data_IF_792880157613
#
_entry.id   IF_792880157613
#
_cell.length_a   1.000
_cell.length_b   1.000
_cell.length_c   1.000
_cell.angle_alpha   90.00
_cell.angle_beta   90.00
_cell.angle_gamma   90.00
#
_symmetry.space_group_name_H-M   'P 1'
#
loop_
_entity.id
_entity.type
_entity.pdbx_description
1 polymer ?
#
# COMPACT_ATOMS: atom_id res chain seq x y z
N UNK A 1 -1.30 -1.76 6.13
CA UNK A 1 -2.21 -2.10 6.58
C UNK A 1 -2.54 -1.17 7.75
N UNK A 2 -3.71 -0.97 8.26
CA UNK A 2 -3.78 -0.77 9.45
C UNK A 2 -4.00 -2.16 10.14
N UNK A 3 -4.20 -2.84 12.35
CA UNK A 3 -4.51 -3.76 12.72
C UNK A 3 -5.83 -3.94 12.48
N UNK A 4 -6.51 -4.98 12.46
CA UNK A 4 -7.77 -5.43 11.99
C UNK A 4 -8.30 -5.01 10.40
N UNK A 5 -7.46 -4.86 9.49
CA UNK A 5 -8.04 -4.45 8.40
C UNK A 5 -8.55 -6.09 7.55
N UNK A 6 -9.74 -5.22 6.23
CA UNK A 6 -10.27 -6.62 6.57
C UNK A 6 -9.16 -7.66 5.26
N UNK A 7 -8.30 -6.74 4.59
CA UNK A 7 -7.18 -7.99 4.17
C UNK A 7 -6.83 -9.05 4.61
N UNK A 8 -6.29 -8.48 6.38
CA UNK A 8 -5.96 -9.80 7.04
C UNK A 8 -6.56 -10.78 7.65
N UNK A 9 -7.89 -10.71 6.88
CA UNK A 9 -8.91 -11.73 7.51
C UNK A 9 -8.63 -12.67 6.26
N UNK A 10 -7.65 -13.65 6.66
CA UNK A 10 -7.23 -14.97 5.63
C UNK A 10 -6.27 -14.51 4.71
N UNK A 11 -6.16 -15.34 3.82
CA UNK A 11 -5.03 -15.40 3.10
C UNK A 11 -4.83 -14.05 2.21
N UNK A 12 -3.73 -13.38 1.22
CA UNK A 12 -3.49 -12.25 0.96
C UNK A 12 -3.59 -12.79 -0.70
N UNK A 13 -4.23 -12.50 -1.51
CA UNK A 13 -4.20 -13.02 -3.19
C UNK A 13 -4.15 -11.96 -3.78
N UNK A 14 -3.55 -11.76 -5.02
CA UNK A 14 -3.38 -10.66 -5.86
C UNK A 14 -4.70 -10.18 -6.07
N UNK A 15 -6.06 -10.65 -6.33
CA UNK A 15 -7.13 -10.13 -6.37
C UNK A 15 -7.80 -9.82 -5.25
N UNK A 16 -7.56 -9.85 -4.19
CA UNK A 16 -7.75 -9.46 -3.07
C UNK A 16 -7.05 -8.07 -2.68
N UNK A 17 -5.63 -8.15 -3.19
CA UNK A 17 -5.07 -7.12 -3.13
C UNK A 17 -5.35 -6.14 -4.06
N UNK A 18 -5.43 -6.18 -5.38
CA UNK A 18 -6.04 -5.13 -6.41
C UNK A 18 -7.09 -4.57 -6.26
N UNK A 19 -7.71 -5.43 -5.52
CA UNK A 19 -9.22 -5.18 -5.01
C UNK A 19 -9.52 -3.83 -4.23
N UNK A 20 -8.47 -3.89 -3.49
CA UNK A 20 -8.46 -3.27 -2.43
C UNK A 20 -8.08 -1.10 -2.63
N UNK A 21 -8.47 -0.22 -1.79
CA UNK A 21 -8.15 1.25 -2.12
C UNK A 21 -6.16 1.50 -1.47
N UNK A 22 -5.63 1.84 -2.69
CA UNK A 22 -4.02 2.03 -2.40
C UNK A 22 -3.75 3.38 -2.24
N UNK A 23 -2.85 3.82 -1.22
CA UNK A 23 -1.89 4.65 -1.25
C UNK A 23 -0.44 4.31 -1.86
N UNK A 24 -0.13 4.69 -2.48
CA UNK A 24 1.48 5.37 -3.11
C UNK A 24 2.06 6.05 -2.69
N UNK A 25 3.90 5.73 -2.37
CA UNK A 25 4.51 7.19 -1.79
C UNK A 25 5.45 7.60 -3.64
N UNK A 26 4.67 8.76 -3.49
CA UNK A 26 5.49 9.68 -4.35
C UNK A 26 5.08 11.04 -4.41
N UNK A 27 6.90 11.88 -4.52
CA UNK A 27 6.63 13.15 -4.14
C UNK A 27 6.34 14.03 -5.02
N UNK A 28 5.97 13.27 -5.90
CA UNK A 28 5.07 14.49 -7.54
C UNK A 28 4.01 14.09 -8.06
N UNK A 29 3.21 13.33 -6.61
CA UNK A 29 1.92 13.03 -6.80
C UNK A 29 1.81 11.81 -7.63
N UNK A 30 2.36 11.03 -8.00
CA UNK A 30 2.17 9.84 -9.41
C UNK A 30 1.17 8.93 -8.78
N UNK A 31 0.16 8.41 -9.51
CA UNK A 31 -0.65 7.40 -8.71
C UNK A 31 -0.43 6.02 -9.49
N UNK A 32 0.18 6.26 -10.26
CA UNK A 32 0.85 4.90 -10.91
C UNK A 32 2.86 4.96 -10.77
N UNK A 33 3.20 3.51 -10.44
CA UNK A 33 4.51 3.18 -10.05
C UNK A 33 4.36 1.85 -10.69
N UNK A 34 6.06 0.89 -10.35
CA UNK A 34 6.30 0.02 -11.06
C UNK A 34 5.50 -1.41 -10.15
N UNK A 35 4.94 -0.98 -9.11
CA UNK A 35 3.95 -2.04 -8.59
C UNK A 35 2.61 -2.50 -9.66
N UNK A 36 1.69 -1.57 -10.31
CA UNK A 36 0.80 -1.36 -10.87
C UNK A 36 1.72 -2.00 -12.64
N UNK A 37 2.67 -1.92 -13.15
CA UNK A 37 2.74 -2.71 -14.25
C UNK A 37 3.16 -3.92 -14.02
N UNK A 38 3.67 -4.37 -12.58
CA UNK A 38 3.89 -6.12 -12.25
C UNK A 38 2.39 -6.51 -12.06
N UNK A 39 1.50 -5.41 -11.95
CA UNK A 39 0.24 -6.20 -11.89
C UNK A 39 -0.79 -6.07 -12.76
N UNK A 40 -0.21 -5.36 -13.81
CA UNK A 40 -1.05 -5.64 -14.88
C UNK A 40 -0.16 -6.48 -16.13
N UNK A 41 1.16 -6.74 -15.93
CA UNK A 41 1.76 -8.09 -16.41
C UNK A 41 1.39 -9.04 -16.08
N UNK A 42 0.21 -9.92 -14.74
CA UNK A 42 -0.38 -10.53 -14.17
C UNK A 42 -1.64 -10.56 -14.09
N UNK A 43 -2.53 -9.36 -14.99
CA UNK A 43 -3.83 -9.30 -15.36
C UNK A 43 -4.65 -8.83 -14.04
N UNK A 44 -4.07 -7.87 -13.43
CA UNK A 44 -4.38 -7.27 -12.20
C UNK A 44 -4.04 -5.70 -12.38
N UNK A 45 -5.18 -5.20 -12.05
CA UNK A 45 -4.96 -3.69 -11.83
C UNK A 45 -5.76 -3.53 -10.52
N UNK A 46 -5.15 -2.16 -9.68
CA UNK A 46 -4.96 -2.20 -8.38
C UNK A 46 -5.99 0.10 -8.38
N UNK A 47 -6.69 -0.11 -7.55
CA UNK A 47 -7.22 1.03 -7.33
C UNK A 47 -6.37 2.08 -6.60
N UNK A 48 -5.53 2.95 -7.39
CA UNK A 48 -4.57 3.92 -6.07
C UNK A 48 -5.44 4.89 -6.25
N UNK A 49 -5.95 5.70 -4.65
CA UNK A 49 -6.23 6.75 -4.76
C UNK A 49 -6.11 8.18 -3.91
N UNK A 50 -5.18 7.75 -3.61
CA UNK A 50 -3.99 8.98 -3.42
C UNK A 50 -2.25 8.77 -3.49
N UNK A 51 -1.61 9.59 -3.55
CA UNK A 51 -0.18 9.80 -3.41
C UNK A 51 0.06 10.31 -2.27
N UNK A 52 0.73 10.07 -1.22
CA UNK A 52 1.78 10.43 0.12
C UNK A 52 3.14 10.93 -0.42
N UNK A 53 3.81 12.28 -0.30
CA UNK A 53 5.41 12.58 -0.05
C UNK A 53 6.13 11.51 -0.18
N UNK A 54 5.94 11.13 1.18
CA UNK A 54 6.77 9.97 1.89
C UNK A 54 6.33 8.70 2.53
N UNK A 55 7.21 7.96 2.67
CA UNK A 55 6.70 6.72 3.24
C UNK A 55 6.17 6.86 5.19
N UNK A 56 7.02 7.51 5.73
CA UNK A 56 6.83 8.09 7.37
C UNK A 56 4.95 8.92 7.19
N UNK A 57 4.90 9.68 5.94
CA UNK A 57 3.84 9.83 6.02
C UNK A 57 2.71 9.25 5.61
N UNK A 58 2.53 8.26 4.83
CA UNK A 58 1.62 7.20 4.69
C UNK A 58 1.61 6.10 5.59
N UNK A 59 2.74 6.01 6.44
CA UNK A 59 3.09 4.90 7.75
C UNK A 59 1.79 5.60 8.80
N UNK A 60 1.78 7.12 8.77
CA UNK A 60 1.13 8.02 9.91
C UNK A 60 -0.46 7.75 9.45
N UNK A 61 -0.73 7.76 8.36
CA UNK A 61 -2.24 7.48 7.98
C UNK A 61 -2.51 5.97 7.75
N UNK A 62 -1.87 5.27 7.87
CA UNK A 62 -2.34 3.77 7.89
C UNK A 62 -2.89 3.67 8.51
N UNK A 63 -3.11 3.73 10.13
CA UNK A 63 -3.85 3.18 10.84
C UNK A 63 -4.75 3.71 11.03
N UNK A 64 -5.61 5.12 10.73
CA UNK A 64 -7.08 5.70 10.13
C UNK A 64 -7.72 5.65 9.22
N UNK A 65 -7.60 4.86 8.12
CA UNK A 65 -8.06 4.05 6.87
C UNK A 65 -7.82 2.55 6.21
N UNK A 66 -8.60 2.76 5.24
CA UNK A 66 -8.23 0.79 4.90
C UNK A 66 -7.21 1.23 3.76
N UNK A 67 -6.53 2.02 3.54
CA UNK A 67 -5.69 2.13 2.63
C UNK A 67 -4.62 0.95 2.73
N UNK A 68 -3.99 0.45 1.64
CA UNK A 68 -3.22 -0.69 1.12
C UNK A 68 -1.70 0.07 0.83
N UNK A 69 -0.65 0.19 2.05
CA UNK A 69 0.27 1.05 1.56
C UNK A 69 1.79 -0.26 1.00
N UNK A 70 2.55 0.04 -0.10
CA UNK A 70 3.46 -0.87 -0.75
C UNK A 70 4.72 -0.03 -0.34
N UNK A 71 5.61 -1.10 0.82
CA UNK A 71 6.84 0.12 0.52
C UNK A 71 7.81 -1.05 0.81
N UNK A 72 9.12 -0.63 0.75
CA UNK A 72 10.60 -1.38 0.57
C UNK A 72 10.52 -1.91 2.33
N UNK A 73 11.00 -3.06 2.42
CA UNK A 73 11.39 -3.36 4.15
C UNK A 73 12.29 -2.27 4.63
N UNK A 74 12.71 -1.91 4.15
CA UNK A 74 13.98 -1.12 5.14
C UNK A 74 12.92 0.59 5.54
N UNK A 75 11.79 0.54 4.45
CA UNK A 75 10.96 1.58 4.75
C UNK A 75 9.71 1.25 6.47
N UNK A 76 9.38 0.35 6.42
CA UNK A 76 8.77 -0.61 7.50
C UNK A 76 9.42 -0.76 8.87
N UNK A 77 10.71 -0.64 9.02
CA UNK A 77 11.67 -0.94 10.20
C UNK A 77 11.70 0.13 10.84
N UNK A 78 11.28 0.27 12.22
CA UNK A 78 10.92 1.31 12.68
C UNK A 78 12.13 1.26 13.84
N UNK A 79 13.05 1.91 14.06
CA UNK A 79 14.26 1.87 15.39
C UNK A 79 13.71 1.57 16.76
N UNK A 80 12.80 0.61 17.17
CA UNK A 80 12.45 0.73 18.65
C UNK A 80 11.65 -0.02 18.88
N UNK A 81 11.16 -0.95 17.63
CA UNK A 81 10.07 -2.39 17.92
C UNK A 81 10.69 -3.53 18.91
N UNK A 82 10.67 -3.56 20.00
CA UNK A 82 10.33 -5.08 20.63
C UNK A 82 8.80 -5.02 21.12
#
# INVERSE_FOLDING_TARGET
MRPGHPLTEGPLSLERYAAAEHLTVSRRGRLRDPVDDALATLGHERRVVAAGPTAAFALQLAPATDLVLTLPDAAVTFPGGR
#
